data_IF_281075280649
#
_entry.id   IF_281075280649
#
_cell.length_a   1.000
_cell.length_b   1.000
_cell.length_c   1.000
_cell.angle_alpha   90.00
_cell.angle_beta   90.00
_cell.angle_gamma   90.00
#
_symmetry.space_group_name_H-M   'P 1'
#
loop_
_entity.id
_entity.type
_entity.pdbx_description
1 polymer ?
#
# COMPACT_ATOMS: atom_id res chain seq x y z
N UNK A 1 2.51 -15.48 7.94
CA UNK A 1 1.99 -16.46 7.42
C UNK A 1 1.36 -16.69 6.44
N UNK A 2 1.64 -17.27 4.98
CA UNK A 2 0.85 -16.75 4.06
C UNK A 2 0.29 -18.68 4.13
N UNK A 3 -1.21 -18.75 4.27
CA UNK A 3 -1.54 -19.83 4.38
C UNK A 3 -2.55 -20.09 2.85
N UNK A 4 -1.78 -20.05 1.89
CA UNK A 4 -2.10 -20.41 1.07
C UNK A 4 -1.27 -21.79 0.46
N UNK A 5 -2.09 -22.16 0.99
CA UNK A 5 -1.04 -24.00 0.31
C UNK A 5 -1.78 -24.40 -1.14
N UNK A 6 -0.64 -24.79 -1.57
CA UNK A 6 -0.48 -25.50 -3.04
C UNK A 6 -1.66 -25.81 -3.54
N UNK A 7 -2.82 -26.50 -3.05
CA UNK A 7 -3.53 -26.93 -3.01
C UNK A 7 -5.03 -25.62 -3.62
N UNK A 8 -4.84 -24.71 -2.66
CA UNK A 8 -5.51 -23.46 -2.65
C UNK A 8 -5.83 -22.51 -4.30
N UNK A 9 -4.01 -22.36 -4.40
CA UNK A 9 -3.78 -22.08 -5.51
C UNK A 9 -3.95 -22.88 -7.24
N UNK A 10 -3.83 -24.22 -7.15
CA UNK A 10 -4.02 -25.21 -7.91
C UNK A 10 -5.86 -25.56 -8.38
N UNK A 11 -6.74 -24.81 -7.54
CA UNK A 11 -7.64 -25.28 -7.50
C UNK A 11 -8.28 -23.49 -8.60
N UNK A 12 -7.79 -22.27 -8.21
CA UNK A 12 -7.96 -21.00 -8.49
C UNK A 12 -8.35 -21.12 -9.76
N UNK A 13 -9.40 -19.79 -10.66
CA UNK A 13 -9.40 -19.70 -12.00
C UNK A 13 -7.57 -19.30 -13.11
N UNK A 14 -7.40 -19.33 -14.01
CA UNK A 14 -6.72 -18.74 -14.33
C UNK A 14 -5.91 -17.74 -14.24
N UNK A 15 -6.95 -16.73 -13.75
CA UNK A 15 -6.07 -15.36 -13.99
C UNK A 15 -6.35 -15.29 -12.10
N UNK A 16 -5.18 -15.06 -11.39
CA UNK A 16 -4.86 -15.35 -10.24
C UNK A 16 -4.25 -14.10 -9.92
N UNK A 17 -5.12 -13.33 -8.76
CA UNK A 17 -4.53 -11.96 -7.98
C UNK A 17 -3.89 -12.19 -6.82
N UNK A 18 -2.25 -12.58 -6.21
CA UNK A 18 -1.72 -12.04 -5.21
C UNK A 18 -1.44 -11.13 -4.47
N UNK A 19 -1.98 -11.45 -3.04
CA UNK A 19 -1.20 -9.64 -2.53
C UNK A 19 0.10 -10.61 -1.41
N UNK A 20 0.68 -9.72 -1.21
CA UNK A 20 1.74 -9.61 -0.23
C UNK A 20 2.45 -8.38 -0.16
N UNK A 21 3.45 -8.13 1.07
CA UNK A 21 3.89 -7.49 1.84
C UNK A 21 5.01 -7.24 1.14
N UNK A 22 5.60 -8.76 0.47
CA UNK A 22 7.20 -8.81 0.20
C UNK A 22 8.01 -7.39 0.17
N UNK A 23 8.90 -7.41 0.31
CA UNK A 23 10.53 -6.42 -0.47
C UNK A 23 10.77 -6.90 -1.95
N UNK A 24 10.56 -6.90 -2.90
CA UNK A 24 11.13 -6.92 -4.09
C UNK A 24 12.02 -8.13 -4.55
N UNK A 25 13.37 -8.14 -3.42
CA UNK A 25 14.29 -8.99 -3.06
C UNK A 25 13.98 -10.30 -2.87
N UNK A 26 13.03 -10.44 -2.42
CA UNK A 26 12.42 -11.61 -1.14
C UNK A 26 11.12 -11.98 -2.33
N UNK A 27 10.62 -11.55 -3.27
CA UNK A 27 9.91 -12.13 -4.24
C UNK A 27 10.67 -12.82 -4.90
N UNK A 28 9.85 -13.99 -5.49
CA UNK A 28 10.95 -15.32 -5.69
C UNK A 28 10.99 -14.82 -7.04
N UNK A 29 11.98 -15.18 -7.96
CA UNK A 29 12.58 -14.68 -9.02
C UNK A 29 12.07 -14.90 -10.48
N UNK A 30 11.27 -16.35 -9.98
CA UNK A 30 10.56 -16.47 -11.26
C UNK A 30 9.28 -15.61 -11.46
N UNK A 31 8.68 -14.59 -10.69
CA UNK A 31 8.07 -13.83 -11.53
C UNK A 31 8.47 -12.61 -11.99
N UNK A 32 9.73 -12.56 -11.81
CA UNK A 32 10.20 -11.50 -12.73
C UNK A 32 10.24 -12.34 -14.18
N UNK A 33 11.06 -13.55 -14.14
CA UNK A 33 11.93 -13.88 -15.45
C UNK A 33 10.51 -14.43 -16.26
N UNK A 34 9.04 -14.99 -15.59
CA UNK A 34 7.71 -14.74 -15.93
C UNK A 34 6.98 -13.91 -16.40
N UNK A 35 7.50 -12.92 -16.28
CA UNK A 35 6.62 -11.46 -16.85
C UNK A 35 5.61 -11.10 -15.78
N UNK A 36 5.90 -11.83 -14.81
CA UNK A 36 4.07 -11.82 -13.95
C UNK A 36 3.70 -10.37 -14.03
N UNK A 37 2.68 -9.76 -14.11
CA UNK A 37 2.52 -8.18 -13.82
C UNK A 37 2.32 -8.08 -11.93
N UNK A 38 2.53 -6.84 -11.82
CA UNK A 38 3.00 -6.60 -10.21
C UNK A 38 2.54 -5.25 -10.51
N UNK A 39 1.43 -4.89 -9.71
CA UNK A 39 0.93 -3.76 -9.01
C UNK A 39 1.20 -3.57 -7.34
N UNK A 40 2.11 -2.54 -7.54
CA UNK A 40 2.78 -1.92 -6.35
C UNK A 40 2.06 -0.24 -5.67
N UNK A 41 1.31 -0.65 -4.50
CA UNK A 41 0.48 0.56 -4.19
C UNK A 41 1.33 1.26 -2.85
N UNK A 42 1.70 2.47 -3.11
CA UNK A 42 2.94 2.94 -2.15
C UNK A 42 1.09 4.30 -1.34
N UNK A 43 1.39 4.68 -0.35
CA UNK A 43 1.06 5.65 0.64
C UNK A 43 2.07 6.85 1.15
N UNK A 44 1.89 8.00 0.77
CA UNK A 44 2.28 8.74 1.53
C UNK A 44 2.76 8.14 3.40
N UNK A 45 4.37 8.22 3.95
CA UNK A 45 4.84 7.58 4.62
C UNK A 45 4.44 8.29 6.33
N UNK A 46 3.68 9.29 6.56
CA UNK A 46 2.86 9.82 7.65
C UNK A 46 1.51 9.03 7.82
N UNK A 47 0.64 8.93 6.83
CA UNK A 47 -0.30 8.09 6.57
C UNK A 47 0.19 6.57 6.82
N UNK A 48 1.03 6.35 6.18
CA UNK A 48 1.46 4.69 6.13
C UNK A 48 1.64 4.47 7.58
N UNK A 49 1.84 5.32 8.23
CA UNK A 49 2.52 4.87 9.74
C UNK A 49 1.29 4.94 10.96
N UNK A 50 0.44 5.88 10.53
CA UNK A 50 -1.15 5.74 11.05
C UNK A 50 -1.62 4.84 11.10
N UNK A 51 -1.70 3.83 9.64
CA UNK A 51 -2.67 2.96 9.25
C UNK A 51 -1.81 1.83 9.78
N UNK A 52 -0.60 1.62 10.08
CA UNK A 52 -0.33 0.42 10.22
C UNK A 52 -0.36 0.27 11.68
N UNK A 53 -0.33 1.37 12.37
CA UNK A 53 -0.12 1.29 13.86
C UNK A 53 -1.51 1.09 14.21
N UNK A 54 -2.69 1.56 13.83
CA UNK A 54 -3.83 0.91 14.06
C UNK A 54 -4.30 -0.56 13.66
N UNK A 55 -3.84 -0.78 12.40
CA UNK A 55 -3.64 -2.27 12.01
C UNK A 55 -2.98 -3.11 12.75
N UNK A 56 -2.07 -2.69 13.46
CA UNK A 56 -1.20 -3.86 14.45
C UNK A 56 -1.96 -3.95 15.82
N UNK A 57 -2.28 -2.47 15.89
CA UNK A 57 -3.02 -2.37 17.84
C UNK A 57 -4.07 -3.51 17.33
N UNK A 58 -5.28 -3.63 16.36
CA UNK A 58 -6.24 -4.20 16.96
C UNK A 58 -6.17 -5.99 15.89
N UNK A 59 -5.24 -5.77 15.62
CA UNK A 59 -4.86 -7.40 14.90
C UNK A 59 -4.38 -7.96 16.01
N UNK A 60 -5.18 -9.42 16.41
CA UNK A 60 -4.89 -10.55 17.72
C UNK A 60 -3.90 -11.05 17.63
N UNK A 61 -2.86 -11.31 16.47
CA UNK A 61 -1.69 -11.90 16.07
C UNK A 61 -0.62 -11.84 17.13
N UNK A 62 0.05 -10.34 17.45
CA UNK A 62 1.56 -10.08 17.41
C UNK A 62 1.52 -9.23 18.87
N UNK A 63 2.89 -9.47 19.55
CA UNK A 63 3.11 -8.72 20.30
C UNK A 63 3.18 -7.33 19.74
N UNK A 64 1.89 -6.35 20.47
CA UNK A 64 2.25 -5.23 19.91
C UNK A 64 2.82 -4.39 20.37
N UNK A 65 3.73 -2.76 20.10
CA UNK A 65 4.31 -2.38 20.70
C UNK A 65 3.11 -0.91 21.86
N UNK A 66 3.51 -1.41 23.07
CA UNK A 66 2.58 -1.04 24.27
C UNK A 66 1.99 0.46 23.64
N UNK A 67 2.62 1.72 23.15
CA UNK A 67 2.19 3.05 22.58
C UNK A 67 2.50 3.30 21.23
N UNK A 68 1.80 4.63 20.83
CA UNK A 68 2.17 5.19 19.48
C UNK A 68 3.58 5.55 19.67
N UNK A 69 4.34 6.23 20.68
CA UNK A 69 5.23 6.47 20.96
C UNK A 69 6.35 5.41 20.44
N UNK A 70 6.36 4.19 20.97
CA UNK A 70 7.19 2.94 20.55
C UNK A 70 6.94 2.39 19.51
N UNK A 71 5.67 2.62 18.91
CA UNK A 71 5.47 1.83 17.65
C UNK A 71 5.89 2.93 16.49
N UNK A 72 5.81 4.44 16.52
CA UNK A 72 6.82 5.27 16.10
C UNK A 72 8.42 5.37 15.57
N UNK A 73 8.69 4.93 16.87
CA UNK A 73 10.46 4.77 17.11
C UNK A 73 10.25 3.58 16.46
N UNK A 74 9.67 2.13 16.44
CA UNK A 74 10.17 1.11 15.45
C UNK A 74 9.57 1.13 14.29
N UNK A 75 8.88 1.78 13.56
CA UNK A 75 8.51 2.37 12.40
C UNK A 75 10.19 2.90 11.47
N UNK A 76 10.27 4.30 12.26
CA UNK A 76 11.56 4.91 11.81
C UNK A 76 12.67 4.42 11.85
N UNK A 77 13.07 3.35 12.45
CA UNK A 77 13.86 2.37 12.89
C UNK A 77 14.09 1.15 11.71
N UNK A 78 12.74 0.61 11.09
CA UNK A 78 12.37 -0.69 10.98
C UNK A 78 12.44 -1.67 10.89
N UNK A 79 12.10 -1.46 12.74
CA UNK A 79 11.80 -2.77 13.65
C UNK A 79 10.40 -2.97 13.53
N UNK A 80 9.63 -3.07 12.02
CA UNK A 80 7.78 -3.22 12.28
C UNK A 80 8.49 -4.56 10.92
N UNK A 81 6.90 -5.12 11.37
CA UNK A 81 6.90 -6.32 10.27
C UNK A 81 6.69 -5.45 8.91
N UNK A 82 7.38 -6.77 7.92
CA UNK A 82 8.10 -6.05 6.32
C UNK A 82 8.96 -5.22 6.48
N UNK A 83 9.35 -4.62 7.68
CA UNK A 83 10.56 -3.66 7.70
C UNK A 83 10.47 -2.50 7.21
N UNK A 84 11.50 -1.49 6.74
CA UNK A 84 11.39 -0.61 6.82
C UNK A 84 10.94 -0.13 5.41
N UNK A 85 9.69 0.92 5.52
CA UNK A 85 9.15 1.74 4.29
C UNK A 85 9.84 2.63 3.58
N UNK A 86 11.49 2.60 3.60
CA UNK A 86 11.86 3.88 2.98
C UNK A 86 12.99 2.33 2.40
N UNK A 87 13.47 1.65 2.65
CA UNK A 87 14.19 0.90 1.97
C UNK A 87 13.21 0.28 1.21
N UNK A 88 12.10 -0.67 1.44
CA UNK A 88 10.86 -0.96 0.54
C UNK A 88 10.86 0.06 -0.53
N UNK A 89 10.90 1.31 -0.31
CA UNK A 89 10.60 2.12 -1.24
C UNK A 89 11.81 2.43 -2.39
N UNK A 90 12.43 2.65 -1.78
CA UNK A 90 14.04 2.60 -2.56
C UNK A 90 14.18 1.25 -3.23
N UNK A 91 13.71 0.23 -2.90
CA UNK A 91 13.81 -0.97 -3.77
C UNK A 91 12.70 -1.19 -4.83
N UNK A 92 11.67 -0.93 -4.75
CA UNK A 92 10.41 -0.57 -5.76
C UNK A 92 11.12 0.69 -7.18
N UNK A 93 11.96 1.37 -6.33
CA UNK A 93 12.14 2.70 -7.14
C UNK A 93 12.70 2.50 -8.32
N UNK A 94 14.07 0.99 -7.90
CA UNK A 94 15.00 0.44 -8.66
C UNK A 94 14.19 -0.41 -9.94
N UNK A 95 13.08 -0.76 -9.93
CA UNK A 95 11.85 -1.63 -10.48
C UNK A 95 11.06 -0.91 -11.26
N UNK A 96 11.06 0.85 -11.31
CA UNK A 96 10.10 1.39 -11.99
C UNK A 96 10.26 1.23 -13.65
N UNK A 97 11.55 1.15 -14.19
CA UNK A 97 11.21 0.48 -15.57
C UNK A 97 11.02 -0.92 -16.38
N UNK A 98 10.72 -1.62 -14.97
CA UNK A 98 10.16 -2.72 -15.86
C UNK A 98 8.98 -2.75 -15.89
N UNK A 99 8.46 -3.01 -17.60
CA UNK A 99 7.52 -3.14 -18.27
C UNK A 99 6.25 -3.82 -17.43
N UNK A 100 6.87 -5.06 -16.89
CA UNK A 100 5.33 -5.61 -15.68
C UNK A 100 5.44 -4.87 -14.46
N UNK A 101 6.21 -4.13 -13.89
CA UNK A 101 5.89 -3.20 -12.80
C UNK A 101 5.20 -1.91 -12.97
N UNK A 102 3.95 -1.85 -12.70
CA UNK A 102 3.26 -0.95 -12.12
C UNK A 102 3.44 -0.13 -10.81
N UNK A 103 3.83 0.87 -10.49
CA UNK A 103 3.27 1.70 -8.96
C UNK A 103 2.47 2.94 -9.41
N UNK A 104 1.59 2.75 -8.50
CA UNK A 104 0.59 3.56 -8.23
C UNK A 104 0.86 4.46 -7.10
N UNK A 105 0.11 5.31 -6.42
CA UNK A 105 0.29 6.15 -4.71
C UNK A 105 -1.33 6.02 -4.18
N UNK A 106 -1.63 5.69 -3.34
CA UNK A 106 -3.11 5.66 -2.79
C UNK A 106 -3.84 7.13 -2.83
N UNK A 107 -3.04 8.28 -3.02
CA UNK A 107 -3.15 9.65 -2.80
C UNK A 107 -3.86 9.59 -4.14
N UNK A 108 -3.11 9.36 -5.95
CA UNK A 108 -3.72 9.52 -7.28
C UNK A 108 -5.17 8.48 -7.38
N UNK A 109 -5.02 7.75 -6.89
CA UNK A 109 -6.62 6.35 -6.73
C UNK A 109 -7.58 7.51 -6.00
N UNK A 110 -6.97 7.94 -4.94
CA UNK A 110 -8.55 8.76 -4.33
C UNK A 110 -8.39 10.29 -4.63
N UNK A 111 -7.43 10.75 -5.67
CA UNK A 111 -8.06 12.07 -6.54
C UNK A 111 -8.52 11.80 -8.02
N UNK A 112 -8.21 10.36 -8.54
CA UNK A 112 -9.25 10.77 -9.58
C UNK A 112 -8.91 8.77 -9.86
N UNK A 113 -10.20 8.35 -9.31
CA UNK A 113 -10.05 6.63 -9.44
C UNK A 113 -10.43 6.31 -10.87
N UNK A 114 -11.39 6.97 -11.64
CA UNK A 114 -11.55 6.61 -12.54
C UNK A 114 -10.11 6.41 -13.27
N UNK A 115 -9.33 7.54 -13.68
CA UNK A 115 -8.23 7.03 -14.07
C UNK A 115 -6.90 6.52 -13.74
N UNK A 116 -7.18 6.01 -12.45
CA UNK A 116 -6.69 5.02 -11.90
C UNK A 116 -6.91 3.75 -12.43
N UNK A 117 -8.09 3.86 -12.54
CA UNK A 117 -8.61 2.49 -12.89
C UNK A 117 -7.95 2.11 -14.23
N UNK A 118 -8.36 3.02 -15.02
CA UNK A 118 -7.89 3.00 -16.90
C UNK A 118 -6.91 2.19 -16.95
N UNK A 119 -5.92 3.02 -16.27
CA UNK A 119 -4.44 2.79 -16.17
C UNK A 119 -4.05 1.48 -15.33
N UNK A 120 -4.95 1.02 -14.44
CA UNK A 120 -4.74 -0.32 -14.07
C UNK A 120 -5.26 -1.52 -14.67
N UNK A 121 -6.08 -1.17 -15.71
CA UNK A 121 -6.89 -2.45 -16.40
C UNK A 121 -5.89 -2.37 -17.73
N UNK A 122 -5.60 -0.52 -17.95
CA UNK A 122 -4.31 -0.73 -19.42
C UNK A 122 -3.34 -1.83 -19.08
N UNK A 123 -2.71 -1.58 -17.64
CA UNK A 123 -1.52 -2.18 -17.47
C UNK A 123 -1.68 -3.80 -17.59
N UNK A 124 -2.89 -4.56 -16.79
CA UNK A 124 -3.06 -5.61 -17.05
C UNK A 124 -3.41 -6.08 -17.79
N UNK A 125 -3.87 -5.18 -18.89
CA UNK A 125 -3.94 -6.13 -20.62
C UNK A 125 -5.70 -6.17 -20.59
N UNK A 126 -6.55 -5.58 -19.84
CA UNK A 126 -7.83 -5.49 -19.61
C UNK A 126 -8.74 -4.26 -20.44
N UNK A 127 -9.47 -3.86 -21.59
CA UNK A 127 -10.26 -3.21 -22.02
C UNK A 127 -11.51 -2.74 -21.12
N UNK A 128 -11.80 -1.80 -20.05
CA UNK A 128 -12.33 -1.37 -19.88
C UNK A 128 -13.20 -0.26 -20.46
N UNK A 129 -14.74 -0.35 -20.94
CA UNK A 129 -15.65 0.58 -20.82
C UNK A 129 -15.82 1.69 -19.90
N UNK A 130 -16.05 2.66 -20.26
CA UNK A 130 -16.43 4.11 -19.21
C UNK A 130 -17.28 3.50 -19.13
N UNK A 131 -18.55 2.91 -18.76
CA UNK A 131 -19.72 2.17 -18.13
C UNK A 131 -19.35 1.15 -17.24
N UNK A 132 -18.22 0.72 -17.48
CA UNK A 132 -17.56 -0.44 -16.67
C UNK A 132 -16.35 0.03 -15.41
N UNK A 133 -15.47 1.33 -16.22
CA UNK A 133 -15.04 1.99 -15.59
C UNK A 133 -15.83 2.88 -13.98
N UNK A 134 -17.11 3.13 -14.43
CA UNK A 134 -17.70 4.37 -13.29
C UNK A 134 -18.57 2.77 -12.59
N UNK A 135 -18.98 1.12 -12.79
CA UNK A 135 -19.35 0.59 -11.86
C UNK A 135 -18.49 0.35 -10.82
N UNK A 136 -17.22 0.24 -11.64
CA UNK A 136 -16.28 -0.53 -10.42
C UNK A 136 -16.04 1.04 -10.09
N UNK A 137 -15.60 1.97 -10.36
CA UNK A 137 -15.89 3.12 -9.13
C UNK A 137 -16.77 3.45 -8.00
N UNK A 138 -17.94 3.19 -8.43
CA UNK A 138 -18.79 2.98 -7.54
C UNK A 138 -19.29 1.91 -6.55
N UNK A 139 -18.64 0.26 -6.64
CA UNK A 139 -18.37 -0.65 -6.21
C UNK A 139 -17.26 -0.61 -5.22
N UNK A 140 -16.10 0.16 -5.47
CA UNK A 140 -14.90 0.45 -4.61
C UNK A 140 -14.68 1.71 -3.79
N UNK A 141 -15.90 2.27 -3.61
CA UNK A 141 -16.20 3.55 -2.43
C UNK A 141 -15.46 2.81 -1.34
N UNK A 142 -15.08 3.35 -0.67
CA UNK A 142 -14.63 2.97 0.53
C UNK A 142 -15.84 2.91 1.69
N UNK A 143 -17.40 2.86 1.47
CA UNK A 143 -18.51 2.40 2.25
C UNK A 143 -19.06 1.09 1.28
N UNK A 144 -18.87 1.16 -0.29
CA UNK A 144 -18.98 -0.10 -0.75
C UNK A 144 -18.74 -1.12 -0.08
N UNK A 145 -16.82 -1.00 0.28
CA UNK A 145 -16.11 -2.20 -0.08
C UNK A 145 -15.59 -2.69 1.60
N UNK A 146 -16.70 -1.71 2.30
CA UNK A 146 -16.38 -1.97 4.13
C UNK A 146 -17.69 -3.09 4.31
N UNK A 147 -18.61 -2.86 3.22
CA UNK A 147 -19.60 -3.92 3.04
C UNK A 147 -19.75 -5.24 2.00
N UNK A 148 -18.94 -5.19 1.65
CA UNK A 148 -18.95 -6.01 0.25
C UNK A 148 -17.61 -6.81 0.00
N UNK A 149 -16.45 -6.63 0.37
CA UNK A 149 -15.48 -7.25 0.83
C UNK A 149 -14.93 -8.41 1.60
N UNK A 150 -14.20 -9.41 0.78
CA UNK A 150 -13.94 -11.01 0.88
C UNK A 150 -13.46 -10.95 2.14
N UNK A 151 -13.84 -10.36 3.52
CA UNK A 151 -12.94 -10.48 4.51
C UNK A 151 -13.69 -10.77 5.92
N UNK A 152 -13.10 -11.53 6.88
CA UNK A 152 -14.36 -11.50 8.33
C UNK A 152 -14.96 -10.78 8.70
N UNK A 153 -15.91 -10.43 9.09
CA UNK A 153 -16.62 -9.26 9.34
C UNK A 153 -15.82 -8.17 10.53
N UNK A 154 -15.32 -9.59 11.84
CA UNK A 154 -14.67 -8.62 12.90
C UNK A 154 -13.41 -7.83 12.26
N UNK A 155 -12.59 -7.84 11.10
CA UNK A 155 -11.30 -7.35 10.63
C UNK A 155 -11.93 -6.66 9.72
N UNK A 156 -12.93 -6.24 9.20
CA UNK A 156 -13.46 -4.97 8.61
C UNK A 156 -13.28 -3.70 9.17
N UNK A 157 -13.35 -3.91 10.26
CA UNK A 157 -13.29 -2.74 10.98
C UNK A 157 -11.80 -1.90 10.91
N UNK A 158 -10.64 -3.40 11.50
CA UNK A 158 -9.25 -2.72 11.24
C UNK A 158 -8.39 -2.59 10.19
N UNK A 159 -9.29 -2.95 8.81
CA UNK A 159 -8.69 -2.58 7.66
C UNK A 159 -9.59 -1.74 6.86
N UNK A 160 -10.77 -1.03 6.99
CA UNK A 160 -11.45 -0.04 6.72
C UNK A 160 -11.52 1.04 7.96
N UNK A 161 -10.79 1.61 7.97
CA UNK A 161 -10.82 2.67 9.60
C UNK A 161 -11.40 3.88 9.06
N UNK A 162 -10.51 4.88 7.90
CA UNK A 162 -10.83 6.22 7.99
C UNK A 162 -11.44 6.17 6.41
N UNK A 163 -10.26 5.46 5.53
CA UNK A 163 -10.34 5.63 4.18
C UNK A 163 -9.87 7.54 3.53
N UNK A 164 -9.25 8.17 4.65
CA UNK A 164 -8.84 9.40 4.26
C UNK A 164 -7.15 9.65 4.30
N UNK A 165 -6.83 10.49 3.66
CA UNK A 165 -5.23 11.42 3.07
C UNK A 165 -5.63 12.57 4.28
N UNK A 166 -4.07 12.59 5.34
CA UNK A 166 -3.91 13.35 6.11
C UNK A 166 -4.26 13.42 7.57
N UNK A 167 -4.86 11.82 7.87
CA UNK A 167 -5.41 11.30 9.23
C UNK A 167 -4.18 11.48 10.26
N UNK A 168 -2.66 11.44 9.51
CA UNK A 168 -1.51 11.48 10.19
C UNK A 168 -1.55 12.59 11.14
N UNK A 169 -1.99 14.05 10.79
CA UNK A 169 -2.21 15.24 11.59
C UNK A 169 -2.92 15.31 12.91
N UNK A 170 -3.35 13.93 13.56
CA UNK A 170 -4.18 13.34 14.22
C UNK A 170 -3.41 13.05 15.10
N UNK A 171 -2.30 12.05 14.88
CA UNK A 171 -1.53 11.88 15.90
C UNK A 171 -0.38 12.11 15.74
N UNK A 172 0.75 12.66 15.01
CA UNK A 172 2.26 13.26 14.60
C UNK A 172 2.10 14.40 15.93
N UNK A 173 3.06 14.84 16.74
CA UNK A 173 3.50 15.55 17.40
C UNK A 173 4.35 16.36 16.34
N UNK A 174 4.90 17.37 16.43
CA UNK A 174 5.66 18.64 15.24
C UNK A 174 6.86 18.12 15.46
N UNK A 175 7.78 17.53 16.31
CA UNK A 175 8.75 17.26 16.43
C UNK A 175 8.93 15.43 15.57
N UNK A 176 7.79 14.72 15.67
CA UNK A 176 7.79 13.65 14.94
C UNK A 176 7.63 13.67 13.40
N UNK A 177 6.61 14.87 13.11
CA UNK A 177 6.31 14.93 11.39
C UNK A 177 7.70 15.51 11.24
N UNK A 178 8.38 16.71 11.93
CA UNK A 178 9.76 17.33 11.11
C UNK A 178 10.94 16.20 11.29
N UNK A 179 10.77 15.22 12.17
CA UNK A 179 11.67 14.02 11.89
C UNK A 179 11.80 13.18 10.50
N UNK A 180 10.09 12.89 10.30
CA UNK A 180 9.64 12.18 9.03
C UNK A 180 10.22 13.10 7.90
N UNK A 181 9.96 14.03 7.92
CA UNK A 181 10.11 15.22 6.87
C UNK A 181 11.98 15.13 6.31
N UNK A 182 12.81 14.85 7.83
CA UNK A 182 13.84 15.09 7.56
C UNK A 182 14.51 13.58 6.63
N UNK A 183 13.93 12.36 7.13
CA UNK A 183 14.13 11.35 6.82
C UNK A 183 13.72 10.71 5.35
N UNK A 184 12.65 11.55 5.13
CA UNK A 184 11.90 10.95 3.76
C UNK A 184 12.92 12.16 2.71
N UNK A 185 13.14 13.72 3.09
CA UNK A 185 14.07 14.35 2.36
C UNK A 185 15.19 13.94 2.13
N UNK A 186 16.44 12.87 2.77
CA UNK A 186 17.30 11.51 2.59
C UNK A 186 17.56 10.98 1.68
N UNK A 187 16.14 10.25 1.79
CA UNK A 187 15.93 9.00 1.09
C UNK A 187 15.00 9.01 0.09
N UNK A 188 14.22 9.77 -0.25
CA UNK A 188 12.74 9.81 -1.26
C UNK A 188 12.67 11.29 -2.09
N UNK A 189 13.36 12.34 -1.43
CA UNK A 189 13.01 13.68 -2.39
C UNK A 189 13.76 13.77 -3.60
N UNK A 190 14.70 13.40 -3.90
CA UNK A 190 15.51 12.85 -5.40
C UNK A 190 14.76 12.18 -6.16
N UNK A 191 14.11 10.99 -5.44
CA UNK A 191 13.38 10.10 -6.73
C UNK A 191 12.55 10.36 -7.18
N UNK A 192 12.42 9.24 -8.35
CA UNK A 192 10.92 9.86 -9.11
C UNK A 192 9.57 9.37 -7.99
N UNK A 193 9.70 8.07 -7.10
CA UNK A 193 8.67 7.83 -6.09
C UNK A 193 8.23 8.53 -5.57
N UNK A 194 9.54 9.24 -4.85
CA UNK A 194 9.29 10.70 -3.66
C UNK A 194 8.75 11.69 -4.44
N UNK A 195 9.36 12.04 -5.59
CA UNK A 195 8.02 12.79 -6.61
C UNK A 195 6.80 12.65 -6.49
N UNK A 196 6.36 11.22 -6.80
CA UNK A 196 4.80 10.82 -7.21
C UNK A 196 4.27 10.83 -5.98
N UNK A 197 4.72 10.60 -4.73
CA UNK A 197 4.68 10.93 -3.59
C UNK A 197 3.73 12.18 -2.74
N UNK A 198 4.36 12.97 -3.99
CA UNK A 198 3.83 14.71 -3.59
C UNK A 198 3.35 15.08 -1.86
N UNK A 199 4.82 14.82 -1.40
CA UNK A 199 5.01 14.79 0.04
C UNK A 199 4.78 15.99 0.26
N UNK A 200 4.83 17.27 -0.55
CA UNK A 200 4.68 18.57 0.27
C UNK A 200 3.24 18.71 -0.02
N UNK A 201 2.40 18.16 -0.45
CA UNK A 201 0.96 18.46 -0.60
C UNK A 201 0.56 17.77 0.13
N UNK A 202 0.91 16.39 0.66
CA UNK A 202 0.32 15.42 1.59
C UNK A 202 0.56 15.67 3.15
N UNK A 203 1.52 15.99 3.31
CA UNK A 203 2.55 15.52 4.32
C UNK A 203 3.34 16.76 5.21
N UNK A 204 2.57 18.09 4.85
CA UNK A 204 2.95 19.15 5.43
C UNK A 204 1.56 19.98 5.92
#
# INVERSE_FOLDING_TARGET
MDGCTQTALDKSPLLRILGTHLHPDNIPTSFFTKRVKILVIFRNPKDTLVSFYHFCKNFPIQPFPSSWESFYTNFMSGEVPWGSYFEHALAWEKRMDDPNVMLVTYEELKQDLGEGLRQISSFLGFKLTEDQVQQVSEGVTFAAMKETVLVPRAMRGIIFRQGEVGDWRNHFTAEQSQQMDRVFSKHLAGTRLGRRLKYDVYCQ
#
